data_IF_169918254556
#
_entry.id   IF_169918254556
#
_cell.length_a   1.000
_cell.length_b   1.000
_cell.length_c   1.000
_cell.angle_alpha   90.00
_cell.angle_beta   90.00
_cell.angle_gamma   90.00
#
_symmetry.space_group_name_H-M   'P 1'
#
loop_
_entity.id
_entity.type
_entity.pdbx_description
1 polymer ?
#
# COMPACT_ATOMS: atom_id res chain seq x y z
N UNK A 1 14.22 4.39 -12.03
CA UNK A 1 13.49 5.45 -11.34
C UNK A 1 11.83 5.22 -11.32
N UNK A 2 10.99 5.15 -10.90
CA UNK A 2 9.61 5.17 -11.09
C UNK A 2 9.10 6.12 -11.47
N UNK A 3 8.14 6.09 -12.34
CA UNK A 3 7.46 7.49 -12.83
C UNK A 3 6.62 8.11 -11.51
N UNK A 4 6.73 9.29 -11.53
CA UNK A 4 5.69 9.77 -10.48
C UNK A 4 4.58 9.80 -10.81
N UNK A 5 3.45 9.65 -10.38
CA UNK A 5 2.30 9.50 -10.63
C UNK A 5 1.43 10.60 -10.09
N UNK A 6 0.65 11.47 -11.31
CA UNK A 6 -0.45 12.11 -11.00
C UNK A 6 -1.71 11.92 -10.61
N UNK A 7 -2.51 12.73 -10.31
CA UNK A 7 -3.94 12.61 -9.82
C UNK A 7 -4.56 13.95 -9.44
N UNK A 8 -6.09 13.70 -9.14
CA UNK A 8 -6.66 14.52 -9.30
C UNK A 8 -7.14 14.72 -7.40
N UNK A 9 -7.81 15.66 -7.24
CA UNK A 9 -8.63 16.03 -5.97
C UNK A 9 -10.39 16.44 -6.70
N UNK A 10 -10.85 16.04 -5.48
CA UNK A 10 -12.66 16.29 -6.10
C UNK A 10 -13.21 17.06 -4.56
N UNK A 11 -14.14 17.48 -5.25
CA UNK A 11 -15.40 18.20 -4.40
C UNK A 11 -16.47 18.12 -4.79
N UNK A 12 -17.77 18.44 -4.50
CA UNK A 12 -18.79 18.96 -5.24
C UNK A 12 -19.31 19.77 -6.29
N UNK A 13 -17.67 20.35 -6.67
CA UNK A 13 -17.38 21.16 -8.15
C UNK A 13 -17.50 20.33 -9.37
N UNK A 14 -16.83 19.53 -8.83
CA UNK A 14 -16.75 18.30 -9.83
C UNK A 14 -17.76 16.91 -10.27
N UNK A 15 -18.64 17.54 -9.83
CA UNK A 15 -20.07 16.78 -10.33
C UNK A 15 -20.31 15.62 -9.20
N UNK A 16 -21.12 14.85 -9.43
CA UNK A 16 -21.29 13.47 -9.15
C UNK A 16 -20.14 12.52 -9.09
N UNK A 17 -19.32 12.16 -10.80
CA UNK A 17 -18.74 11.43 -10.66
C UNK A 17 -17.46 11.42 -10.89
N UNK A 18 -17.38 12.89 -10.46
CA UNK A 18 -15.41 13.78 -10.49
C UNK A 18 -15.41 13.82 -12.09
N UNK A 19 -14.60 14.58 -12.60
CA UNK A 19 -13.66 15.03 -13.52
C UNK A 19 -12.54 14.69 -13.89
N UNK A 20 -12.42 13.74 -14.75
CA UNK A 20 -11.05 13.48 -15.59
C UNK A 20 -10.10 13.70 -15.99
N UNK A 21 -9.11 13.79 -15.85
CA UNK A 21 -8.19 15.07 -17.12
C UNK A 21 -7.29 14.13 -17.94
N UNK A 22 -6.42 13.51 -17.41
CA UNK A 22 -5.66 12.38 -18.70
C UNK A 22 -5.66 10.62 -18.02
N UNK A 23 -5.42 10.14 -19.27
CA UNK A 23 -5.88 8.60 -19.18
C UNK A 23 -4.26 8.11 -17.93
N UNK A 24 -3.61 8.74 -17.95
CA UNK A 24 -2.20 8.74 -17.18
C UNK A 24 -2.43 9.02 -15.84
N UNK A 25 -3.69 9.68 -15.22
CA UNK A 25 -3.81 10.07 -13.93
C UNK A 25 -4.27 8.23 -13.46
N UNK A 26 -3.63 8.12 -11.86
CA UNK A 26 -3.98 6.96 -10.59
C UNK A 26 -4.49 6.82 -9.63
N UNK A 27 -4.84 8.46 -9.49
CA UNK A 27 -5.48 8.12 -8.33
C UNK A 27 -6.37 9.41 -8.39
N UNK A 28 -7.54 9.40 -7.56
CA UNK A 28 -8.40 10.65 -7.16
C UNK A 28 -8.57 10.97 -5.32
N UNK A 29 -8.47 11.95 -5.13
CA UNK A 29 -8.72 12.32 -3.08
C UNK A 29 -10.18 12.87 -3.60
N UNK A 30 -11.14 12.40 -2.96
CA UNK A 30 -12.66 12.92 -2.72
C UNK A 30 -13.07 13.34 -1.23
N UNK A 31 -13.54 14.77 -1.48
CA UNK A 31 -14.02 15.46 -0.43
C UNK A 31 -14.97 14.53 0.23
N UNK A 32 -15.44 14.00 1.78
CA UNK A 32 -16.50 13.73 2.02
C UNK A 32 -16.59 14.69 2.60
N UNK A 33 -16.67 15.95 2.98
CA UNK A 33 -16.99 16.36 3.57
C UNK A 33 -16.45 17.68 4.51
N UNK A 34 -16.98 18.76 5.32
CA UNK A 34 -15.99 18.60 6.48
C UNK A 34 -16.92 19.59 7.47
N UNK A 35 -16.01 20.68 8.53
CA UNK A 35 -16.43 21.38 9.39
C UNK A 35 -15.75 22.78 9.43
N UNK A 36 -16.60 23.17 9.06
CA UNK A 36 -16.61 24.92 8.72
C UNK A 36 -16.57 25.71 10.07
N UNK A 37 -15.60 25.35 11.01
CA UNK A 37 -15.62 26.69 12.42
C UNK A 37 -16.96 25.57 13.32
N UNK A 38 -17.43 24.37 13.17
CA UNK A 38 -18.29 23.95 13.99
C UNK A 38 -19.31 23.63 13.39
N UNK A 39 -19.86 23.96 11.63
CA UNK A 39 -20.83 23.78 11.23
C UNK A 39 -20.48 22.24 9.69
N UNK A 40 -21.37 21.00 10.37
CA UNK A 40 -20.87 20.23 9.80
C UNK A 40 -21.86 19.89 8.42
N UNK A 41 -20.86 19.61 7.09
CA UNK A 41 -21.48 19.82 6.07
C UNK A 41 -20.94 18.50 5.45
N UNK A 42 -21.84 17.77 4.91
CA UNK A 42 -21.73 16.37 3.85
C UNK A 42 -21.60 16.87 2.47
N UNK A 43 -20.79 15.84 1.38
CA UNK A 43 -20.73 16.14 -0.12
C UNK A 43 -21.28 14.88 -0.58
N UNK A 44 -23.09 15.25 -1.08
CA UNK A 44 -23.41 14.16 -1.18
C UNK A 44 -22.68 13.30 -2.87
N UNK A 45 -21.61 14.37 -3.25
CA UNK A 45 -21.18 13.64 -4.48
C UNK A 45 -19.95 12.18 -3.92
N UNK A 46 -19.44 12.98 -2.43
CA UNK A 46 -18.43 11.61 -2.19
C UNK A 46 -18.47 10.54 -2.52
N UNK A 47 -19.67 9.60 -2.00
CA UNK A 47 -20.00 8.25 -2.54
C UNK A 47 -19.97 7.69 -4.06
N UNK A 48 -20.57 8.56 -4.65
CA UNK A 48 -20.18 8.24 -6.41
C UNK A 48 -19.17 8.19 -6.87
N UNK A 49 -18.36 9.89 -6.31
CA UNK A 49 -16.82 9.87 -6.53
C UNK A 49 -15.53 8.63 -6.21
N UNK A 50 -15.81 8.40 -5.16
CA UNK A 50 -15.40 7.19 -4.89
C UNK A 50 -15.61 5.91 -5.72
N UNK A 51 -16.87 5.85 -6.30
CA UNK A 51 -17.02 4.32 -6.86
C UNK A 51 -16.69 4.59 -8.14
N UNK A 52 -16.98 6.27 -8.79
CA UNK A 52 -16.58 6.48 -10.14
C UNK A 52 -15.00 6.17 -10.15
N UNK A 53 -14.25 6.99 -9.42
CA UNK A 53 -12.53 6.83 -9.79
C UNK A 53 -12.14 4.98 -9.31
N UNK A 54 -12.94 4.34 -8.52
CA UNK A 54 -12.35 2.87 -8.74
C UNK A 54 -13.44 1.84 -10.36
N UNK A 55 -14.40 2.30 -10.85
CA UNK A 55 -14.49 2.04 -11.55
C UNK A 55 -13.85 2.07 -13.07
N UNK A 56 -12.94 3.26 -12.64
CA UNK A 56 -11.78 4.07 -13.79
C UNK A 56 -10.50 3.73 -13.87
N UNK A 57 -10.54 2.48 -12.76
CA UNK A 57 -9.41 2.15 -12.23
C UNK A 57 -8.28 3.38 -11.42
N UNK A 58 -8.72 3.78 -10.98
CA UNK A 58 -7.83 5.00 -10.25
C UNK A 58 -7.95 4.33 -8.67
N UNK A 59 -7.17 4.55 -7.89
CA UNK A 59 -6.99 4.37 -6.28
C UNK A 59 -7.48 5.69 -5.66
N UNK A 60 -8.94 5.33 -5.07
CA UNK A 60 -9.40 6.33 -4.45
C UNK A 60 -9.00 6.73 -3.17
N UNK A 61 -9.25 8.33 -2.39
CA UNK A 61 -8.32 8.86 -1.23
C UNK A 61 -9.65 9.55 -0.94
N UNK A 62 -9.67 9.57 0.31
CA UNK A 62 -10.24 10.89 0.91
C UNK A 62 -9.76 11.98 1.60
N UNK A 63 -10.13 12.95 1.88
CA UNK A 63 -10.23 14.22 2.34
C UNK A 63 -11.02 15.11 3.09
N UNK A 64 -11.00 15.15 4.45
CA UNK A 64 -12.02 16.27 5.01
C UNK A 64 -11.44 18.15 5.13
N UNK A 65 -12.78 19.15 4.84
CA UNK A 65 -12.39 20.40 5.36
C UNK A 65 -12.34 20.34 6.94
N UNK A 66 -11.30 20.78 7.36
CA UNK A 66 -11.24 20.97 8.56
C UNK A 66 -10.72 21.97 9.60
N UNK A 67 -11.91 22.86 9.16
CA UNK A 67 -11.47 24.69 10.06
C UNK A 67 -12.22 24.08 11.35
N UNK A 68 -11.01 23.06 12.17
CA UNK A 68 -11.26 23.45 14.07
C UNK A 68 -10.18 23.82 14.72
N UNK A 69 -9.21 24.99 13.96
CA UNK A 69 -8.78 25.86 14.76
C UNK A 69 -7.86 25.03 15.93
N UNK A 70 -7.76 25.84 16.84
CA UNK A 70 -7.03 25.33 17.88
C UNK A 70 -7.66 23.94 19.24
N UNK A 71 -9.04 23.61 18.76
CA UNK A 71 -9.93 22.73 19.35
C UNK A 71 -9.99 21.57 19.34
N UNK A 72 -9.53 20.80 19.91
CA UNK A 72 -9.34 19.51 20.29
C UNK A 72 -10.76 18.43 20.35
N UNK A 73 -11.72 19.12 20.98
CA UNK A 73 -12.65 18.64 20.81
C UNK A 73 -14.05 19.15 19.86
N UNK A 74 -13.58 20.20 18.87
CA UNK A 74 -14.17 19.61 17.17
C UNK A 74 -13.68 18.90 16.57
N UNK A 75 -12.04 18.93 16.71
CA UNK A 75 -11.39 17.51 16.12
C UNK A 75 -11.86 16.19 16.12
N UNK A 76 -12.43 15.94 17.69
CA UNK A 76 -12.87 14.75 18.15
C UNK A 76 -14.40 15.08 17.18
N UNK A 77 -15.11 16.13 17.34
CA UNK A 77 -16.29 15.70 16.73
C UNK A 77 -16.33 15.62 15.60
N UNK A 78 -16.04 15.78 14.46
CA UNK A 78 -15.21 16.20 13.53
C UNK A 78 -14.77 14.74 12.66
N UNK A 79 -14.23 13.83 13.18
CA UNK A 79 -13.54 12.60 12.91
C UNK A 79 -14.56 11.74 13.58
N UNK A 80 -15.08 11.78 14.93
CA UNK A 80 -16.57 11.07 15.13
C UNK A 80 -17.84 11.01 13.82
N UNK A 81 -17.65 11.93 13.22
CA UNK A 81 -18.48 12.14 12.12
C UNK A 81 -18.26 11.25 10.66
N UNK A 82 -16.70 12.04 10.58
CA UNK A 82 -16.34 11.74 9.12
C UNK A 82 -15.72 10.50 9.12
N UNK A 83 -15.08 9.44 10.12
CA UNK A 83 -14.43 8.51 9.73
C UNK A 83 -15.39 7.54 9.60
N UNK A 84 -16.45 7.11 10.44
CA UNK A 84 -17.56 5.80 10.53
C UNK A 84 -17.95 6.09 8.69
N UNK A 85 -17.75 6.90 8.21
CA UNK A 85 -18.40 7.17 6.90
C UNK A 85 -17.67 6.97 5.65
N UNK A 86 -16.66 6.84 5.54
CA UNK A 86 -15.36 6.94 4.71
C UNK A 86 -15.08 5.56 3.79
N UNK A 87 -15.63 5.82 2.57
CA UNK A 87 -15.54 4.61 1.59
C UNK A 87 -14.39 4.07 1.50
N UNK A 88 -13.33 4.71 0.89
CA UNK A 88 -11.97 3.95 0.88
C UNK A 88 -11.74 2.86 1.73
N UNK A 89 -10.60 2.27 1.15
CA UNK A 89 -10.38 0.79 1.92
C UNK A 89 -9.69 1.47 3.06
N UNK A 90 -9.32 0.48 4.26
CA UNK A 90 -8.01 0.98 5.00
C UNK A 90 -6.84 0.52 4.58
N UNK A 91 -6.07 1.80 4.75
CA UNK A 91 -4.82 2.33 4.74
C UNK A 91 -4.74 3.48 3.73
N UNK A 92 -5.59 3.78 2.97
CA UNK A 92 -6.21 4.60 2.11
C UNK A 92 -6.00 5.92 3.17
N UNK A 93 -5.35 6.62 2.23
CA UNK A 93 -4.90 8.48 2.75
C UNK A 93 -6.42 9.11 2.80
N UNK A 94 -6.54 9.43 4.50
CA UNK A 94 -7.47 10.59 5.03
C UNK A 94 -6.63 11.52 4.78
N UNK A 95 -7.17 12.81 4.21
CA UNK A 95 -6.37 13.73 4.73
C UNK A 95 -7.21 15.05 5.30
N UNK A 96 -6.47 16.16 6.30
CA UNK A 96 -6.86 16.51 7.03
C UNK A 96 -7.00 18.23 6.10
N UNK A 97 -7.53 18.52 5.54
CA UNK A 97 -7.18 20.32 4.78
C UNK A 97 -8.11 21.39 5.77
N UNK A 98 -6.67 21.77 5.86
CA UNK A 98 -6.28 22.62 7.31
C UNK A 98 -6.04 24.24 6.20
N UNK A 99 -6.21 24.69 5.65
CA UNK A 99 -6.44 25.70 5.13
C UNK A 99 -7.02 27.03 5.75
N UNK A 100 -8.08 27.31 6.47
CA UNK A 100 -8.87 28.01 6.85
C UNK A 100 -9.25 28.02 8.59
N UNK A 101 -9.41 28.95 8.88
CA UNK A 101 -9.72 28.97 10.57
C UNK A 101 -8.56 28.38 11.71
N UNK A 102 -7.48 29.21 11.30
CA UNK A 102 -6.36 28.88 12.27
C UNK A 102 -6.65 30.15 13.21
N UNK A 103 -6.24 29.49 14.87
CA UNK A 103 -6.03 30.54 15.77
C UNK A 103 -4.63 31.31 16.13
N UNK A 104 -4.39 31.88 16.69
CA UNK A 104 -3.14 32.33 16.47
C UNK A 104 -1.99 31.65 17.79
N UNK A 105 -2.41 30.48 18.32
CA UNK A 105 -2.11 29.75 19.09
C UNK A 105 -1.67 28.45 18.17
N UNK A 106 0.04 28.68 17.60
CA UNK A 106 0.70 27.85 17.23
C UNK A 106 0.36 26.41 17.58
N UNK A 107 0.79 26.27 18.58
CA UNK A 107 0.71 25.03 19.40
C UNK A 107 -0.33 24.15 19.33
N UNK A 108 -1.64 25.11 19.63
CA UNK A 108 -3.07 24.39 19.96
C UNK A 108 -3.36 23.99 18.76
N UNK A 109 -3.35 25.21 17.09
CA UNK A 109 -3.57 24.40 15.76
C UNK A 109 -2.55 22.98 15.47
N UNK A 110 -1.31 22.98 15.99
CA UNK A 110 -0.84 21.57 15.97
C UNK A 110 -1.27 20.77 16.64
N UNK A 111 -1.46 21.04 17.81
CA UNK A 111 -2.35 19.82 18.86
C UNK A 111 -3.53 19.37 18.28
N UNK A 112 -4.45 20.04 17.70
CA UNK A 112 -5.29 20.07 17.40
C UNK A 112 -5.48 19.05 15.99
N UNK A 113 -4.19 19.30 15.17
CA UNK A 113 -4.08 18.39 13.60
C UNK A 113 -3.59 16.87 14.02
N UNK A 114 -2.62 17.28 15.32
CA UNK A 114 -1.79 15.80 15.63
C UNK A 114 -2.76 15.16 15.96
N UNK A 115 -3.84 15.51 16.96
CA UNK A 115 -4.41 14.62 17.29
C UNK A 115 -6.08 13.96 16.42
N UNK A 116 -6.03 15.22 15.40
CA UNK A 116 -7.04 14.45 14.16
C UNK A 116 -5.99 13.73 13.32
N UNK A 117 -4.80 13.19 13.18
CA UNK A 117 -4.03 12.50 12.37
C UNK A 117 -3.92 11.11 13.13
N UNK A 118 -3.57 11.19 14.45
CA UNK A 118 -3.66 10.25 15.03
C UNK A 118 -5.07 9.48 15.10
N UNK A 119 -5.90 10.24 15.26
CA UNK A 119 -7.79 9.23 15.15
C UNK A 119 -7.65 8.53 13.93
N UNK A 120 -7.75 9.47 12.69
CA UNK A 120 -7.64 8.77 11.11
C UNK A 120 -6.30 7.39 11.27
N UNK A 121 -4.92 7.59 11.31
CA UNK A 121 -4.31 6.40 12.14
C UNK A 121 -4.80 5.16 13.35
N UNK A 122 -5.37 6.13 13.88
CA UNK A 122 -6.14 4.60 14.75
C UNK A 122 -7.01 4.14 14.27
N UNK A 123 -7.94 4.71 13.50
CA UNK A 123 -9.35 4.08 12.48
C UNK A 123 -8.26 3.08 11.53
N UNK A 124 -7.34 3.20 10.81
CA UNK A 124 -7.08 2.15 10.26
C UNK A 124 -6.47 2.69 9.01
N UNK A 125 -6.25 4.14 8.99
CA UNK A 125 -6.07 4.70 7.61
C UNK A 125 -4.67 5.70 7.60
N UNK A 126 -3.75 5.99 6.50
CA UNK A 126 -3.10 6.83 6.66
C UNK A 126 -3.17 8.13 6.62
N UNK A 127 -2.74 8.88 7.68
CA UNK A 127 -3.19 10.42 7.82
C UNK A 127 -2.29 11.27 7.41
N UNK A 128 -2.85 12.43 6.88
CA UNK A 128 -2.04 13.29 6.02
C UNK A 128 -2.38 14.91 6.09
N UNK A 129 -1.87 15.64 6.34
CA UNK A 129 -2.12 17.36 6.18
C UNK A 129 -1.59 17.85 4.79
N UNK A 130 -2.91 18.67 4.59
CA UNK A 130 -3.19 19.26 3.61
C UNK A 130 -3.16 21.35 3.55
N UNK A 131 -2.14 21.52 3.34
CA UNK A 131 -2.79 23.14 3.64
C UNK A 131 -1.60 23.53 1.99
N UNK A 132 -1.51 24.70 2.08
CA UNK A 132 -0.08 25.54 1.76
C UNK A 132 0.85 26.32 2.52
N UNK A 133 1.98 26.26 1.56
CA UNK A 133 3.60 26.58 2.18
C UNK A 133 3.31 27.55 3.28
N UNK A 134 2.71 29.17 2.49
CA UNK A 134 2.70 30.42 3.62
C UNK A 134 1.60 30.29 5.00
N UNK A 135 0.82 29.39 4.21
CA UNK A 135 -0.34 29.00 5.72
C UNK A 135 0.22 28.37 6.60
N UNK A 136 1.04 27.07 6.38
CA UNK A 136 1.81 25.87 7.20
C UNK A 136 2.43 26.69 8.11
N UNK A 137 3.29 27.49 7.28
CA UNK A 137 4.60 27.89 7.92
C UNK A 137 4.49 29.84 9.27
N UNK A 138 3.08 29.99 8.52
CA UNK A 138 2.53 30.98 9.46
C UNK A 138 1.88 30.20 10.83
N UNK A 139 1.07 29.37 10.66
CA UNK A 139 -0.35 29.01 11.14
C UNK A 139 0.29 27.62 12.41
N UNK A 140 1.14 26.98 11.67
CA UNK A 140 1.26 25.55 12.01
C UNK A 140 2.81 24.94 12.44
N UNK A 141 3.49 24.33 13.74
CA UNK A 141 4.49 23.86 13.89
C UNK A 141 4.44 22.32 12.97
N UNK A 142 4.88 22.40 11.50
CA UNK A 142 4.56 21.24 10.95
C UNK A 142 5.73 20.28 11.30
N UNK A 143 6.98 21.04 11.86
CA UNK A 143 8.15 19.50 12.08
C UNK A 143 7.47 18.98 13.22
N UNK A 144 6.92 19.26 14.04
CA UNK A 144 6.06 18.47 14.56
C UNK A 144 5.30 16.94 14.31
N UNK A 145 4.16 17.78 13.31
CA UNK A 145 3.52 17.01 12.54
C UNK A 145 4.29 15.59 11.42
N UNK A 146 5.81 16.01 11.28
CA UNK A 146 6.34 15.16 9.99
C UNK A 146 7.31 14.21 10.93
N UNK A 147 7.65 14.69 12.14
CA UNK A 147 8.05 14.11 13.32
C UNK A 147 7.32 12.84 13.59
N UNK A 148 5.85 12.58 13.84
CA UNK A 148 5.21 11.54 14.39
C UNK A 148 4.39 11.32 13.48
N UNK A 149 4.46 11.81 11.77
CA UNK A 149 3.66 11.24 10.66
C UNK A 149 4.75 11.33 9.48
N UNK A 150 5.97 10.96 9.25
CA UNK A 150 6.99 10.65 8.52
C UNK A 150 6.23 11.81 6.82
N UNK A 151 5.96 11.82 6.06
CA UNK A 151 6.25 11.70 4.54
C UNK A 151 4.57 11.83 4.51
N UNK A 152 4.23 12.76 5.65
CA UNK A 152 2.21 13.13 5.71
C UNK A 152 1.86 14.58 4.97
N UNK A 153 2.80 15.30 4.24
CA UNK A 153 2.47 16.69 3.88
C UNK A 153 1.86 16.48 2.32
N UNK A 154 0.54 17.11 2.26
CA UNK A 154 0.00 17.21 0.86
C UNK A 154 0.21 19.12 0.71
N UNK A 155 0.50 19.81 -0.31
CA UNK A 155 1.21 21.24 -0.07
C UNK A 155 1.16 21.74 -1.53
N UNK A 156 0.25 22.50 -1.63
CA UNK A 156 0.13 23.38 -2.50
C UNK A 156 0.63 24.29 -3.23
N UNK A 157 1.01 24.72 -4.25
CA UNK A 157 1.84 26.02 -4.55
C UNK A 157 1.53 25.68 -6.36
N UNK A 158 0.80 27.15 -7.08
CA UNK A 158 0.68 27.36 -8.68
C UNK A 158 1.50 28.66 -8.59
N UNK A 159 2.66 28.34 -9.80
CA UNK A 159 3.21 29.60 -10.39
C UNK A 159 2.01 30.25 -10.93
N UNK A 160 0.98 29.68 -11.06
CA UNK A 160 0.15 30.35 -12.14
C UNK A 160 -1.07 29.69 -11.96
N UNK A 161 -2.10 30.82 -12.44
CA UNK A 161 -3.09 30.25 -13.58
C UNK A 161 -3.54 29.67 -14.67
N UNK A 162 -2.59 29.21 -15.32
CA UNK A 162 -2.82 28.45 -16.68
C UNK A 162 -2.77 27.42 -17.09
N UNK A 163 -3.14 26.96 -17.67
CA UNK A 163 -3.20 25.60 -18.28
C UNK A 163 -2.26 24.47 -17.99
N UNK A 164 -1.92 23.55 -17.38
CA UNK A 164 -0.66 23.13 -16.91
C UNK A 164 -1.08 21.23 -16.54
N UNK A 165 -0.54 20.53 -16.92
CA UNK A 165 -0.70 19.15 -17.00
C UNK A 165 0.19 18.27 -16.34
N UNK A 166 1.63 19.15 -16.08
CA UNK A 166 2.95 18.43 -15.56
C UNK A 166 3.33 19.61 -14.27
N UNK A 167 3.95 19.00 -13.43
CA UNK A 167 4.31 19.87 -11.86
C UNK A 167 5.79 20.59 -12.64
N UNK A 168 5.43 21.62 -12.23
CA UNK A 168 6.72 22.71 -12.07
C UNK A 168 7.37 22.46 -10.79
N UNK A 169 8.93 21.97 -11.10
CA UNK A 169 9.62 21.78 -10.28
C UNK A 169 10.26 23.05 -9.37
N UNK A 170 10.63 24.11 -10.40
CA UNK A 170 11.07 25.24 -10.10
C UNK A 170 9.93 26.06 -9.23
N UNK A 171 8.64 25.41 -8.87
CA UNK A 171 7.75 26.04 -7.99
C UNK A 171 7.71 25.27 -6.93
N UNK A 172 8.37 23.94 -6.78
CA UNK A 172 8.43 23.17 -5.73
C UNK A 172 8.34 23.55 -4.16
N UNK A 173 6.89 23.41 -3.51
CA UNK A 173 6.81 24.11 -2.09
C UNK A 173 7.63 23.24 -0.98
N UNK A 174 9.20 23.26 -1.15
CA UNK A 174 10.35 23.13 -0.76
C UNK A 174 9.83 22.89 0.55
N UNK A 175 9.69 22.09 1.63
CA UNK A 175 9.13 21.44 2.95
C UNK A 175 9.68 20.28 3.23
N UNK A 176 10.36 19.54 4.09
CA UNK A 176 10.38 18.52 4.52
C UNK A 176 9.08 17.69 4.72
N UNK A 177 9.14 16.60 4.28
CA UNK A 177 7.71 15.62 4.15
C UNK A 177 6.66 15.73 3.65
N UNK A 178 7.14 16.27 2.62
CA UNK A 178 5.95 16.87 1.60
C UNK A 178 5.69 15.37 0.84
N UNK A 179 4.73 15.17 0.44
CA UNK A 179 4.33 13.20 0.07
C UNK A 179 4.20 13.39 -1.71
N UNK A 180 2.42 14.57 -1.26
CA UNK A 180 1.95 15.03 -1.97
C UNK A 180 2.64 16.69 -2.55
N UNK A 181 2.26 17.02 -3.86
CA UNK A 181 2.43 18.24 -4.68
C UNK A 181 1.19 18.61 -5.95
N UNK A 182 0.24 19.04 -4.40
CA UNK A 182 -0.67 20.13 -5.59
C UNK A 182 -0.10 21.25 -6.21
N UNK A 183 0.06 20.72 -7.71
CA UNK A 183 0.65 21.93 -8.73
C UNK A 183 0.26 23.07 -9.54
N UNK A 184 -1.04 22.58 -9.25
CA UNK A 184 -1.90 23.50 -10.33
C UNK A 184 -3.31 23.34 -9.96
N UNK A 185 -3.88 24.22 -9.88
CA UNK A 185 -5.91 24.07 -10.00
C UNK A 185 -6.47 24.29 -11.26
N UNK A 186 -5.44 24.19 -12.14
CA UNK A 186 -5.76 24.55 -13.78
C UNK A 186 -5.47 23.09 -14.63
N UNK A 187 -5.37 22.31 -13.99
CA UNK A 187 -4.81 20.63 -14.75
C UNK A 187 -5.34 20.48 -16.18
N UNK A 188 -6.57 20.88 -16.54
CA UNK A 188 -7.72 21.41 -17.67
C UNK A 188 -8.19 22.45 -17.84
N UNK A 189 -8.46 22.97 -19.58
CA UNK A 189 -9.45 23.83 -19.90
C UNK A 189 -10.68 24.15 -18.74
N UNK A 190 -10.90 24.87 -18.02
CA UNK A 190 -11.91 25.26 -17.24
C UNK A 190 -11.76 24.89 -15.30
N UNK A 191 -10.27 24.96 -14.85
CA UNK A 191 -10.13 24.73 -14.12
C UNK A 191 -10.48 22.89 -13.04
N UNK A 192 -9.13 22.52 -12.61
CA UNK A 192 -9.36 21.47 -11.96
C UNK A 192 -8.34 20.87 -11.28
N UNK A 193 -8.25 20.59 -10.11
CA UNK A 193 -6.60 20.31 -9.26
C UNK A 193 -5.74 19.40 -9.50
N UNK A 194 -4.86 19.16 -9.92
CA UNK A 194 -3.85 18.59 -10.38
C UNK A 194 -2.44 18.35 -9.24
N UNK A 195 -2.43 16.44 -9.10
CA UNK A 195 -1.78 16.34 -8.26
C UNK A 195 -0.38 15.27 -8.96
N UNK A 196 0.55 15.53 -7.87
CA UNK A 196 1.69 14.22 -8.23
C UNK A 196 2.15 13.86 -6.71
N UNK A 197 2.04 12.40 -6.61
CA UNK A 197 2.67 11.63 -5.87
C UNK A 197 4.56 11.55 -5.88
N UNK A 198 4.98 12.21 -4.89
CA UNK A 198 6.45 11.94 -4.87
C UNK A 198 7.01 10.86 -4.20
N UNK A 199 6.49 10.12 -3.24
CA UNK A 199 6.87 8.81 -2.64
C UNK A 199 6.48 7.99 -2.34
N UNK A 200 5.24 7.48 -3.54
CA UNK A 200 3.85 6.16 -3.46
C UNK A 200 2.99 6.35 -2.30
N UNK A 201 2.90 7.24 -1.47
CA UNK A 201 1.98 7.50 -0.43
C UNK A 201 0.51 6.83 -1.36
N UNK A 202 0.12 7.21 -2.29
CA UNK A 202 -1.14 6.89 -2.77
C UNK A 202 -1.38 5.35 -2.92
N UNK A 203 -0.34 4.68 -2.93
CA UNK A 203 -0.98 3.11 -2.79
C UNK A 203 -0.88 2.73 -1.47
N UNK A 204 -1.01 3.48 -0.45
CA UNK A 204 -1.79 2.78 1.01
C UNK A 204 -3.25 2.39 0.72
N UNK A 205 -3.33 1.09 1.17
CA UNK A 205 -4.64 0.67 0.90
C UNK A 205 -5.06 0.30 -0.18
N UNK A 206 -4.21 0.46 -1.08
CA UNK A 206 -3.98 -0.08 -2.68
C UNK A 206 -3.63 -0.76 -3.32
N UNK A 207 -2.25 -1.07 -2.51
CA UNK A 207 -1.13 -2.27 -2.27
C UNK A 207 -2.07 -3.57 -2.30
N UNK A 208 -2.11 -4.18 -3.40
CA UNK A 208 -2.60 -5.75 -3.68
C UNK A 208 -1.98 -6.16 -2.13
N UNK A 209 -3.38 -6.74 -1.61
CA UNK A 209 -2.70 -8.01 -0.11
C UNK A 209 -1.96 -9.44 -0.84
N UNK A 210 -0.39 -8.98 -1.35
CA UNK A 210 -0.08 -10.07 -1.52
C UNK A 210 0.83 -9.91 -0.22
N UNK A 211 0.84 -11.36 0.64
CA UNK A 211 0.33 -12.73 0.52
C UNK A 211 0.36 -13.36 2.03
N UNK A 212 -0.88 -13.60 2.07
CA UNK A 212 -1.45 -15.22 2.90
C UNK A 212 -1.77 -16.07 2.30
N UNK A 213 -1.30 -16.66 0.86
CA UNK A 213 -1.49 -17.96 -0.36
C UNK A 213 -1.13 -18.74 0.14
N UNK A 214 -1.90 -19.73 0.26
CA UNK A 214 -0.90 -21.31 0.31
C UNK A 214 -1.64 -21.72 -1.11
N UNK A 215 -2.11 -21.16 -1.95
CA UNK A 215 -2.22 -21.45 -3.42
C UNK A 215 -1.28 -21.82 -4.30
N UNK A 216 -1.09 -22.93 -4.87
CA UNK A 216 -0.41 -22.87 -6.28
C UNK A 216 -0.97 -23.41 -7.53
N UNK A 217 -0.69 -22.90 -8.54
CA UNK A 217 -1.02 -23.53 -9.56
C UNK A 217 -0.47 -24.41 -10.15
N UNK A 218 -0.72 -25.08 -11.12
CA UNK A 218 0.13 -26.09 -11.81
C UNK A 218 0.72 -25.72 -12.99
N UNK A 219 1.67 -26.18 -13.61
CA UNK A 219 2.22 -25.51 -15.04
C UNK A 219 2.99 -26.42 -15.30
N UNK A 220 2.32 -27.60 -16.37
CA UNK A 220 2.83 -28.37 -16.98
C UNK A 220 3.58 -27.56 -18.19
N UNK A 221 5.06 -27.80 -18.88
CA UNK A 221 5.66 -27.94 -19.69
C UNK A 221 5.38 -28.88 -21.25
N UNK A 222 5.41 -28.72 -22.14
CA UNK A 222 5.07 -29.46 -23.57
C UNK A 222 4.54 -31.15 -22.98
N UNK A 223 3.52 -30.82 -22.76
CA UNK A 223 2.35 -32.04 -23.04
C UNK A 223 1.86 -33.75 -22.10
N UNK A 224 2.62 -33.37 -21.05
CA UNK A 224 1.42 -34.65 -19.85
C UNK A 224 1.83 -33.73 -18.53
N UNK A 225 0.84 -34.42 -17.67
CA UNK A 225 0.58 -34.01 -16.42
C UNK A 225 1.74 -34.68 -15.74
N UNK A 226 2.27 -33.91 -14.86
CA UNK A 226 3.64 -34.38 -14.08
C UNK A 226 2.36 -35.15 -12.47
N UNK A 227 2.78 -36.32 -12.29
CA UNK A 227 2.16 -36.89 -11.41
C UNK A 227 2.12 -36.54 -10.50
N UNK A 228 1.34 -36.11 -9.29
CA UNK A 228 1.67 -36.30 -7.90
C UNK A 228 3.15 -37.24 -6.97
N UNK A 229 3.34 -36.67 -6.07
CA UNK A 229 4.33 -37.35 -5.42
C UNK A 229 3.99 -38.06 -4.02
N UNK A 230 4.14 -39.09 -3.41
CA UNK A 230 4.21 -39.47 -1.94
C UNK A 230 5.41 -38.69 -1.31
N UNK A 231 5.04 -39.16 0.11
CA UNK A 231 6.29 -38.61 1.16
C UNK A 231 7.51 -39.19 0.88
N UNK A 232 7.62 -40.50 0.17
CA UNK A 232 8.84 -40.93 0.01
C UNK A 232 10.10 -40.65 -1.54
N UNK A 233 9.12 -39.43 -2.50
CA UNK A 233 9.15 -38.92 -3.61
C UNK A 233 9.12 -40.09 -4.28
N UNK A 234 7.76 -40.75 -4.53
CA UNK A 234 7.69 -41.83 -5.28
C UNK A 234 6.32 -41.49 -5.88
N UNK A 235 6.40 -41.12 -7.45
CA UNK A 235 5.55 -40.79 -8.50
C UNK A 235 4.38 -41.80 -8.00
N UNK A 236 2.96 -41.05 -8.35
CA UNK A 236 1.38 -42.21 -8.61
C UNK A 236 1.30 -42.35 -9.74
N UNK A 237 1.00 -43.63 -10.23
CA UNK A 237 1.30 -43.93 -11.26
C UNK A 237 -0.54 -43.43 -11.95
N UNK A 238 -1.39 -42.79 -11.25
CA UNK A 238 -2.59 -42.70 -11.83
C UNK A 238 -3.42 -41.42 -11.64
N UNK A 239 -2.61 -40.57 -11.41
CA UNK A 239 -3.22 -39.10 -10.82
C UNK A 239 -2.37 -37.75 -11.85
N UNK A 240 -2.69 -38.07 -12.63
CA UNK A 240 -2.31 -36.65 -13.75
C UNK A 240 -2.47 -35.59 -12.95
N UNK A 241 -1.57 -34.97 -12.73
CA UNK A 241 -1.39 -33.14 -12.10
C UNK A 241 -2.55 -32.42 -13.61
N UNK A 242 -3.20 -31.60 -13.75
CA UNK A 242 -3.45 -31.06 -15.06
C UNK A 242 -3.54 -29.54 -14.32
N UNK A 243 -3.05 -29.23 -15.70
CA UNK A 243 -2.41 -27.76 -16.27
C UNK A 243 -3.26 -26.81 -15.39
N UNK A 244 -2.80 -25.72 -15.18
CA UNK A 244 -3.28 -24.36 -14.51
C UNK A 244 -4.51 -24.77 -13.40
N UNK A 245 -4.83 -25.84 -12.81
CA UNK A 245 -5.18 -26.63 -11.45
C UNK A 245 -4.52 -25.88 -10.56
N UNK A 246 -5.77 -25.50 -9.57
CA UNK A 246 -5.41 -24.46 -7.99
C UNK A 246 -5.28 -25.81 -6.97
N UNK A 247 -4.39 -25.86 -6.28
CA UNK A 247 -4.11 -26.96 -5.14
C UNK A 247 -3.82 -25.46 -4.05
N UNK A 248 -4.47 -26.05 -2.88
CA UNK A 248 -4.22 -25.59 -1.87
C UNK A 248 -3.13 -26.28 -0.97
N UNK A 249 -2.12 -25.53 -0.81
CA UNK A 249 -1.10 -26.49 -0.05
C UNK A 249 -0.62 -26.11 1.92
N UNK A 250 -0.61 -26.79 2.13
CA UNK A 250 0.03 -26.84 3.90
C UNK A 250 1.04 -26.98 4.65
N UNK A 251 1.98 -27.38 3.78
CA UNK A 251 3.60 -27.83 4.06
C UNK A 251 4.44 -27.60 2.66
N UNK A 252 5.68 -27.70 3.42
CA UNK A 252 6.34 -27.80 2.14
C UNK A 252 7.64 -29.15 2.76
N UNK A 253 8.24 -29.93 1.94
CA UNK A 253 9.17 -31.34 2.07
C UNK A 253 10.12 -31.16 0.94
N UNK A 254 11.05 -31.91 1.38
CA UNK A 254 12.36 -32.12 -0.21
C UNK A 254 12.10 -33.58 -0.18
N UNK A 255 12.16 -33.74 -1.70
CA UNK A 255 12.45 -34.84 -2.48
C UNK A 255 13.81 -35.49 -2.11
N UNK A 256 14.03 -36.88 -2.69
CA UNK A 256 15.21 -37.25 -2.41
C UNK A 256 16.51 -36.76 -3.27
N UNK A 257 16.76 -35.57 -4.44
CA UNK A 257 17.31 -34.64 -4.68
C UNK A 257 17.48 -33.56 -4.27
N UNK A 258 16.69 -32.93 -3.03
CA UNK A 258 16.56 -31.89 -2.07
C UNK A 258 15.91 -30.43 -2.87
N UNK A 259 15.16 -31.19 -3.84
CA UNK A 259 13.95 -30.16 -4.53
C UNK A 259 12.91 -29.83 -3.51
N UNK A 260 12.02 -28.73 -3.80
CA UNK A 260 10.97 -28.32 -2.70
C UNK A 260 9.86 -29.14 -3.78
N UNK A 261 8.84 -30.02 -2.71
CA UNK A 261 7.76 -30.77 -3.17
C UNK A 261 6.52 -29.71 -1.93
N UNK A 262 5.32 -29.55 -2.53
CA UNK A 262 4.55 -29.03 -2.17
C UNK A 262 3.76 -29.69 -1.22
N UNK A 263 2.89 -30.17 -0.07
CA UNK A 263 2.54 -30.77 0.23
C UNK A 263 0.66 -30.28 0.27
N UNK A 264 -0.29 -31.20 -0.66
CA UNK A 264 -1.68 -30.64 -1.37
C UNK A 264 -2.80 -31.49 -0.86
N UNK A 265 -2.63 -32.27 -0.08
CA UNK A 265 -3.64 -33.51 0.65
C UNK A 265 -2.44 -34.44 1.42
N UNK A 266 -3.10 -35.94 1.74
CA UNK A 266 -2.84 -36.70 2.60
C UNK A 266 -1.84 -37.51 2.03
N UNK A 267 -0.66 -37.53 2.36
CA UNK A 267 0.66 -37.81 1.44
C UNK A 267 0.99 -37.90 0.30
N UNK A 268 0.29 -36.19 -0.59
CA UNK A 268 0.30 -35.96 -1.47
C UNK A 268 0.91 -34.70 -1.81
N UNK A 269 1.85 -34.74 -2.44
CA UNK A 269 2.77 -33.86 -3.23
C UNK A 269 3.19 -33.28 -4.50
N UNK A 270 2.87 -31.97 -4.82
CA UNK A 270 3.72 -31.18 -6.22
C UNK A 270 4.64 -31.21 -5.91
N UNK A 271 5.97 -31.12 -6.96
CA UNK A 271 7.22 -31.01 -7.21
C UNK A 271 6.85 -29.50 -7.75
N UNK A 272 7.82 -28.16 -6.64
CA UNK A 272 8.08 -26.96 -7.06
C UNK A 272 7.93 -26.65 -8.62
N UNK A 273 8.91 -27.12 -9.51
CA UNK A 273 9.08 -27.27 -10.76
C UNK A 273 7.98 -27.16 -11.59
N UNK A 274 6.57 -28.01 -11.05
CA UNK A 274 5.57 -28.23 -11.86
C UNK A 274 4.39 -27.32 -11.59
N UNK A 275 5.05 -25.95 -10.62
CA UNK A 275 4.06 -25.19 -10.60
C UNK A 275 4.21 -23.26 -10.93
N UNK A 276 3.63 -22.55 -10.67
CA UNK A 276 4.06 -20.98 -11.02
C UNK A 276 4.83 -20.42 -10.03
N UNK A 277 5.55 -21.50 -9.12
CA UNK A 277 6.79 -21.00 -8.39
C UNK A 277 7.88 -21.56 -8.63
N UNK A 278 8.21 -22.02 -9.86
CA UNK A 278 8.68 -22.84 -10.24
C UNK A 278 10.08 -22.06 -10.05
N UNK A 279 11.51 -22.24 -9.60
CA UNK A 279 12.56 -21.26 -9.20
C UNK A 279 12.34 -20.00 -8.85
N UNK A 280 11.12 -19.70 -7.60
CA UNK A 280 10.46 -18.34 -7.17
C UNK A 280 10.01 -19.02 -5.82
N UNK A 281 10.96 -18.12 -4.92
CA UNK A 281 10.38 -17.74 -3.65
C UNK A 281 9.48 -16.74 -3.93
N UNK A 282 8.67 -16.65 -3.18
CA UNK A 282 7.25 -15.82 -2.56
C UNK A 282 7.00 -15.65 -1.25
N UNK A 283 7.45 -14.35 -1.09
CA UNK A 283 7.40 -14.23 0.58
C UNK A 283 6.02 -14.62 0.98
N UNK A 284 5.42 -15.42 2.07
CA UNK A 284 4.19 -15.28 2.22
C UNK A 284 3.92 -15.14 3.83
N UNK A 285 3.90 -13.78 4.12
CA UNK A 285 3.98 -12.64 5.14
C UNK A 285 3.41 -11.39 5.07
N UNK A 286 2.84 -10.91 6.10
CA UNK A 286 1.55 -9.98 6.10
C UNK A 286 2.82 -8.36 4.83
N UNK A 287 2.35 -8.15 3.94
CA UNK A 287 3.03 -7.22 3.39
C UNK A 287 3.75 -6.17 3.49
N UNK A 288 3.34 -5.12 5.03
CA UNK A 288 3.79 -4.53 5.59
C UNK A 288 5.10 -4.84 6.37
N UNK A 289 5.24 -6.26 6.79
CA UNK A 289 6.09 -6.55 7.48
C UNK A 289 7.08 -7.38 6.53
N UNK A 290 8.47 -8.07 7.13
CA UNK A 290 9.40 -8.86 6.44
C UNK A 290 10.35 -10.04 7.11
N UNK A 291 10.29 -10.84 6.51
CA UNK A 291 11.33 -11.64 7.00
C UNK A 291 12.82 -11.73 7.54
N UNK A 292 13.41 -12.10 8.33
CA UNK A 292 14.54 -12.14 8.64
C UNK A 292 15.52 -13.23 7.56
N UNK A 293 16.08 -13.23 6.96
CA UNK A 293 17.73 -13.96 6.40
C UNK A 293 18.17 -14.60 7.18
N UNK A 294 19.02 -15.41 7.28
CA UNK A 294 20.04 -15.96 7.98
C UNK A 294 21.50 -16.33 7.08
N UNK A 295 22.31 -16.03 7.69
CA UNK A 295 23.91 -17.01 6.97
C UNK A 295 24.03 -18.64 7.11
N UNK A 296 24.98 -19.05 5.95
CA UNK A 296 25.23 -20.28 6.03
C UNK A 296 25.26 -20.72 7.84
N UNK A 297 25.48 -20.09 8.77
CA UNK A 297 25.58 -20.69 9.93
C UNK A 297 24.82 -20.29 10.96
N UNK A 298 23.63 -19.90 10.59
CA UNK A 298 22.47 -20.01 10.97
C UNK A 298 21.93 -18.78 12.13
N UNK A 299 23.01 -17.52 11.48
CA UNK A 299 22.84 -16.50 12.42
C UNK A 299 21.87 -15.43 11.48
N UNK A 300 21.05 -15.11 12.19
CA UNK A 300 20.32 -13.97 11.56
C UNK A 300 20.71 -12.78 10.79
N UNK A 301 20.61 -12.09 9.42
CA UNK A 301 21.32 -11.05 9.27
C UNK A 301 20.68 -9.72 9.67
N UNK A 302 20.90 -9.18 10.07
CA UNK A 302 20.89 -7.51 10.27
C UNK A 302 19.53 -6.91 9.56
N UNK A 303 18.93 -6.19 9.66
CA UNK A 303 17.93 -5.91 8.53
C UNK A 303 17.40 -6.18 7.33
N UNK A 304 17.45 -7.60 7.35
CA UNK A 304 17.17 -8.38 6.46
C UNK A 304 15.62 -8.18 5.73
N UNK A 305 14.85 -8.35 7.22
CA UNK A 305 13.39 -8.16 6.84
C UNK A 305 13.01 -6.96 5.98
N UNK A 306 14.17 -5.69 6.16
CA UNK A 306 13.64 -4.46 5.53
C UNK A 306 13.41 -4.97 3.65
N UNK A 307 14.21 -6.15 3.34
CA UNK A 307 14.91 -6.55 2.11
C UNK A 307 13.56 -7.02 1.70
N UNK A 308 13.46 -8.85 2.65
CA UNK A 308 12.93 -9.29 2.19
C UNK A 308 11.13 -9.59 2.96
N UNK A 309 10.39 -8.54 2.21
CA UNK A 309 9.23 -8.32 2.91
C UNK A 309 7.61 -9.15 2.21
N UNK A 310 7.06 -9.36 2.93
CA UNK A 310 5.54 -9.99 2.23
C UNK A 310 5.47 -9.69 0.98
N UNK A 311 4.82 -10.51 0.33
CA UNK A 311 4.58 -10.40 -1.14
C UNK A 311 5.57 -10.67 -2.27
N UNK A 312 7.35 -10.26 -1.62
CA UNK A 312 8.08 -10.08 -2.53
C UNK A 312 8.50 -11.43 -2.85
N UNK A 313 9.20 -11.10 -4.49
CA UNK A 313 9.62 -12.25 -5.25
C UNK A 313 11.10 -12.50 -5.68
N UNK A 314 11.48 -13.61 -4.89
CA UNK A 314 12.71 -13.99 -5.49
C UNK A 314 13.30 -15.53 -6.01
N UNK A 315 14.28 -14.88 -7.08
CA UNK A 315 14.83 -15.97 -7.92
C UNK A 315 15.44 -17.07 -7.17
N UNK A 316 15.35 -18.44 -6.89
CA UNK A 316 15.87 -19.30 -6.62
C UNK A 316 16.17 -20.45 -7.43
N UNK A 317 16.93 -21.49 -6.55
CA UNK A 317 16.84 -22.72 -7.00
C UNK A 317 15.68 -23.41 -6.32
N UNK A 318 15.43 -24.15 -6.80
CA UNK A 318 13.87 -25.30 -6.23
C UNK A 318 14.79 -26.22 -5.28
N UNK A 319 15.98 -26.49 -5.33
CA UNK A 319 16.58 -26.78 -4.00
C UNK A 319 16.68 -26.17 -2.40
N UNK A 320 16.77 -26.43 -1.54
CA UNK A 320 16.29 -26.02 -0.35
C UNK A 320 17.78 -27.19 0.39
N UNK A 321 18.14 -25.86 1.62
CA UNK A 321 19.50 -25.58 2.22
C UNK A 321 19.07 -26.15 3.75
N UNK A 322 19.57 -27.04 4.20
CA UNK A 322 19.01 -27.30 5.69
C UNK A 322 20.63 -26.10 6.29
N UNK A 323 19.65 -25.22 7.47
CA UNK A 323 21.13 -24.16 7.98
C UNK A 323 20.86 -24.69 9.26
N UNK A 324 21.88 -24.70 10.04
CA UNK A 324 21.79 -25.33 11.55
C UNK A 324 21.30 -24.09 12.13
N UNK A 325 20.16 -24.64 12.97
CA UNK A 325 19.45 -23.77 13.98
C UNK A 325 18.36 -23.08 13.27
N UNK A 326 17.84 -23.17 12.00
CA UNK A 326 17.05 -22.81 11.21
C UNK A 326 15.76 -23.73 10.56
N UNK A 327 16.87 -24.50 9.98
CA UNK A 327 15.79 -25.69 9.05
C UNK A 327 16.04 -25.27 7.93
N UNK A 328 14.70 -25.88 6.98
CA UNK A 328 15.30 -25.79 5.69
C UNK A 328 15.03 -24.47 4.95
N UNK A 329 15.61 -23.67 4.43
CA UNK A 329 15.55 -22.65 3.72
C UNK A 329 16.10 -22.94 2.14
N UNK A 330 15.65 -21.63 1.52
CA UNK A 330 15.93 -21.52 0.04
C UNK A 330 16.99 -20.33 0.07
N UNK A 331 18.24 -20.65 -1.14
CA UNK A 331 19.28 -19.78 -0.65
C UNK A 331 18.90 -18.08 -1.61
N UNK A 332 19.07 -17.49 -1.36
CA UNK A 332 18.38 -15.94 -2.46
C UNK A 332 19.21 -15.33 -2.85
N UNK A 333 20.42 -15.86 -2.23
CA UNK A 333 21.34 -14.94 -2.82
C UNK A 333 22.91 -15.33 -2.48
N UNK A 334 24.49 -15.42 -2.69
CA UNK A 334 25.52 -16.31 -2.34
C UNK A 334 25.69 -16.16 -0.70
N UNK A 335 25.06 -15.60 -0.23
CA UNK A 335 25.26 -16.02 1.53
C UNK A 335 23.69 -15.72 2.35
N UNK A 336 22.59 -15.37 1.49
CA UNK A 336 21.73 -14.93 2.40
C UNK A 336 20.37 -16.79 2.32
N UNK A 337 19.57 -17.03 3.24
CA UNK A 337 19.16 -18.03 3.05
C UNK A 337 17.46 -17.42 3.93
N UNK A 338 16.63 -17.99 2.94
CA UNK A 338 14.89 -17.41 4.19
C UNK A 338 14.59 -18.64 4.47
N UNK A 339 14.41 -18.97 5.25
CA UNK A 339 12.96 -20.04 5.88
C UNK A 339 12.04 -20.64 5.24
N UNK A 340 11.92 -21.55 4.62
CA UNK A 340 11.13 -22.58 4.06
C UNK A 340 9.61 -22.11 4.64
N UNK A 341 9.25 -21.80 5.94
CA UNK A 341 8.08 -21.58 6.18
C UNK A 341 7.18 -20.32 5.93
N UNK A 342 8.35 -19.19 5.16
CA UNK A 342 7.87 -18.23 4.53
C UNK A 342 7.54 -18.57 3.09
N UNK A 343 7.57 -19.32 2.54
CA UNK A 343 7.53 -19.58 0.92
C UNK A 343 5.84 -19.46 1.04
N UNK A 344 5.17 -19.05 0.00
CA UNK A 344 3.82 -19.55 -0.41
C UNK A 344 3.15 -21.04 -0.54
N UNK A 345 2.65 -21.64 0.16
CA UNK A 345 2.43 -22.72 -0.02
C UNK A 345 3.16 -23.51 1.12
N UNK A 346 3.52 -23.10 2.31
CA UNK A 346 4.10 -23.49 3.37
C UNK A 346 2.88 -24.18 4.59
N UNK A 347 2.09 -23.48 4.12
CA UNK A 347 0.91 -23.32 5.27
C UNK A 347 0.96 -22.44 6.75
N UNK A 348 2.11 -21.33 5.94
CA UNK A 348 1.83 -20.38 7.35
C UNK A 348 0.32 -19.41 6.98
N UNK A 349 -0.08 -19.10 7.96
CA UNK A 349 -1.35 -18.71 8.19
C UNK A 349 -1.73 -17.14 8.69
N UNK A 350 -0.14 -16.10 8.94
CA UNK A 350 0.00 -15.26 9.62
C UNK A 350 0.68 -14.94 10.65
#
# INVERSE_FOLDING_TARGET
>A
MTEREQGVDWSKFQGNNGVFAYPTDKFAICQIGGTYGGSFVDQSTYNNQVQSAGNHGLRAHTYIWYQVGNSKQLAKSCLDYYLPRIKTPKGSIVALDYEDGASADITGNTEAILYGMRRINDAGYTPMYYSYKPYTLKNVDYKRIIAEFPNSLWIAEYPDYNVRSKPDYDYFPSMDGVAIFQFTSMYIAGGLDGNVDLTGITYNGYKQANTISNVLTVKTGNGNPTTMFNSKSEAYATTPLINDTKWKADGIIVDKDGEAMFKVGNNSYVRQDCTNLNDLLVINYPADYGVNAYDGKGNAIKDSNLKFKGGSKWKVDNKLTDIPNVGLCYQVSTTEYVPVKYQVGSGFKG
#
